data_IF_326444582309
#
_entry.id   IF_326444582309
#
_cell.length_a   1.000
_cell.length_b   1.000
_cell.length_c   1.000
_cell.angle_alpha   90.00
_cell.angle_beta   90.00
_cell.angle_gamma   90.00
#
_symmetry.space_group_name_H-M   'P 1'
#
loop_
_entity.id
_entity.type
_entity.pdbx_description
1 polymer ?
#
# COMPACT_ATOMS: atom_id res chain seq x y z
N UNK A 1 31.13 -26.17 -4.99
CA UNK A 1 29.81 -25.62 -5.25
C UNK A 1 28.85 -26.26 -6.07
N UNK A 2 27.69 -26.84 -5.47
CA UNK A 2 27.24 -28.05 -5.83
C UNK A 2 26.31 -27.42 -7.35
N UNK A 3 26.17 -28.36 -8.65
CA UNK A 3 24.92 -28.14 -9.78
C UNK A 3 23.59 -27.27 -9.54
N UNK A 4 23.13 -27.81 -8.15
CA UNK A 4 21.89 -27.38 -7.20
C UNK A 4 22.20 -25.90 -6.60
N UNK A 5 22.87 -25.12 -6.60
CA UNK A 5 23.53 -23.81 -5.84
C UNK A 5 23.53 -22.90 -7.12
N UNK A 6 23.83 -23.70 -7.80
CA UNK A 6 23.91 -22.80 -9.59
C UNK A 6 22.62 -22.04 -9.74
N UNK A 7 21.95 -23.51 -10.20
CA UNK A 7 20.47 -23.05 -10.49
C UNK A 7 19.29 -22.35 -9.30
N UNK A 8 19.95 -22.54 -8.19
CA UNK A 8 19.10 -21.44 -7.31
C UNK A 8 19.29 -20.35 -7.47
N UNK A 9 20.56 -19.57 -7.72
CA UNK A 9 20.53 -17.97 -7.85
C UNK A 9 20.79 -17.83 -9.35
N UNK A 10 20.59 -18.81 -10.69
CA UNK A 10 20.14 -17.86 -11.82
C UNK A 10 18.40 -18.41 -11.83
N UNK A 11 17.81 -18.32 -11.44
CA UNK A 11 15.99 -18.09 -10.88
C UNK A 11 15.81 -17.12 -10.00
N UNK A 12 16.70 -16.69 -9.14
CA UNK A 12 16.38 -15.48 -8.70
C UNK A 12 17.28 -14.14 -8.96
N UNK A 13 18.16 -13.83 -10.10
CA UNK A 13 18.05 -13.26 -10.97
C UNK A 13 17.09 -12.38 -11.66
N UNK A 14 16.08 -13.26 -12.45
CA UNK A 14 14.87 -13.16 -13.11
C UNK A 14 13.91 -12.37 -12.72
N UNK A 15 13.82 -12.43 -11.31
CA UNK A 15 13.00 -11.56 -10.57
C UNK A 15 13.50 -9.75 -9.98
N UNK A 16 12.20 -8.63 -10.62
CA UNK A 16 12.93 -7.90 -10.59
C UNK A 16 13.21 -7.54 -8.66
N UNK A 17 14.50 -6.73 -8.66
CA UNK A 17 14.94 -6.34 -7.29
C UNK A 17 14.75 -4.93 -7.17
N UNK A 18 14.48 -3.84 -6.37
CA UNK A 18 14.36 -2.32 -6.36
C UNK A 18 16.39 -2.32 -6.45
N UNK A 19 16.99 -1.44 -6.63
CA UNK A 19 18.51 -1.04 -6.35
C UNK A 19 18.69 -0.48 -5.56
N UNK A 20 17.34 -0.13 -4.28
CA UNK A 20 18.22 0.24 -3.48
C UNK A 20 17.71 2.25 -3.21
N UNK A 21 18.14 2.56 -4.09
CA UNK A 21 18.40 3.87 -4.32
C UNK A 21 17.55 5.02 -3.81
N UNK A 22 17.93 5.82 -3.01
CA UNK A 22 17.74 6.73 -2.25
C UNK A 22 18.04 8.47 -3.30
N UNK A 23 17.62 9.12 -4.30
CA UNK A 23 17.66 9.98 -4.41
C UNK A 23 18.11 11.37 -3.13
N UNK A 24 18.88 11.98 -3.29
CA UNK A 24 18.63 13.02 -2.12
C UNK A 24 16.93 13.86 -2.43
N UNK A 25 17.06 13.86 -3.59
CA UNK A 25 15.65 15.51 -3.86
C UNK A 25 14.32 14.33 -3.02
N UNK A 26 14.27 13.34 -3.58
CA UNK A 26 13.90 12.21 -2.81
C UNK A 26 12.96 12.05 -1.93
N UNK A 27 14.27 11.89 -0.67
CA UNK A 27 14.53 12.15 0.66
C UNK A 27 13.35 13.41 1.37
N UNK A 28 13.75 14.56 0.92
CA UNK A 28 13.73 15.76 0.81
C UNK A 28 12.36 16.03 0.64
N UNK A 29 11.36 15.29 -0.29
CA UNK A 29 9.92 15.70 -0.69
C UNK A 29 9.13 14.62 -0.07
N UNK A 30 9.60 13.67 0.41
CA UNK A 30 9.24 12.74 1.17
C UNK A 30 8.81 12.99 2.45
N UNK A 31 9.97 14.14 3.00
CA UNK A 31 10.08 14.86 4.45
C UNK A 31 9.17 15.75 4.36
N UNK A 32 9.05 16.75 3.28
CA UNK A 32 8.05 17.92 3.25
C UNK A 32 6.76 18.04 3.17
N UNK A 33 6.84 17.01 2.14
CA UNK A 33 4.91 16.63 1.73
C UNK A 33 4.81 15.90 2.68
N UNK A 34 5.05 15.08 3.15
CA UNK A 34 5.05 14.35 4.65
C UNK A 34 4.77 15.08 5.91
N UNK A 35 5.47 15.63 6.23
CA UNK A 35 5.55 16.97 7.25
C UNK A 35 4.48 17.87 6.89
N UNK A 36 4.49 18.74 5.94
CA UNK A 36 2.74 19.52 5.59
C UNK A 36 1.91 18.83 5.58
N UNK A 37 1.56 17.07 4.77
CA UNK A 37 0.33 16.39 5.11
C UNK A 37 -0.14 16.23 6.80
N UNK A 38 1.12 15.85 7.44
CA UNK A 38 1.17 16.06 9.30
C UNK A 38 0.50 16.77 9.60
N UNK A 39 1.15 18.14 9.34
CA UNK A 39 0.64 19.17 9.99
C UNK A 39 -0.52 19.68 9.42
N UNK A 40 -1.01 19.72 8.16
CA UNK A 40 -2.03 19.93 8.11
C UNK A 40 -3.50 19.14 8.00
N UNK A 41 -3.10 18.06 7.62
CA UNK A 41 -4.43 16.97 8.03
C UNK A 41 -4.56 16.49 9.98
N UNK A 42 -3.08 16.84 10.93
CA UNK A 42 -3.66 17.12 12.10
C UNK A 42 -4.45 17.87 12.57
N UNK A 43 -4.68 19.25 11.86
CA UNK A 43 -5.54 19.82 12.65
C UNK A 43 -6.89 19.90 12.54
N UNK A 44 -7.16 19.05 10.93
CA UNK A 44 -8.30 18.34 10.69
C UNK A 44 -9.43 17.23 11.14
N UNK A 45 -7.57 16.59 11.68
CA UNK A 45 -8.25 15.15 12.70
C UNK A 45 -8.34 15.86 14.09
N UNK A 46 -7.80 16.49 14.69
CA UNK A 46 -7.70 17.52 16.13
C UNK A 46 -9.70 17.51 16.06
N UNK A 47 -10.15 18.48 15.21
CA UNK A 47 -11.16 19.28 15.31
C UNK A 47 -12.35 18.29 14.85
N UNK A 48 -12.44 17.20 14.01
CA UNK A 48 -13.10 15.87 14.23
C UNK A 48 -12.89 15.44 15.49
N UNK A 49 -11.64 14.94 16.33
CA UNK A 49 -11.96 14.56 17.36
C UNK A 49 -12.72 15.29 18.74
N UNK A 50 -12.54 16.43 18.43
CA UNK A 50 -12.82 17.30 19.47
C UNK A 50 -14.62 17.45 19.55
N UNK A 51 -15.33 17.41 18.26
CA UNK A 51 -16.37 17.69 18.18
C UNK A 51 -17.34 16.42 17.89
N UNK A 52 -16.53 15.03 18.08
CA UNK A 52 -17.17 13.83 17.76
C UNK A 52 -17.34 13.15 18.96
N UNK A 53 -18.77 12.58 18.96
CA UNK A 53 -18.96 12.02 20.51
C UNK A 53 -19.16 10.10 20.08
N UNK A 54 -18.96 10.24 18.69
CA UNK A 54 -19.17 8.67 18.48
C UNK A 54 -17.99 7.87 18.02
N UNK A 55 -17.85 7.10 18.96
CA UNK A 55 -16.76 6.11 19.32
C UNK A 55 -16.72 4.99 17.83
N UNK A 56 -17.29 4.54 17.37
CA UNK A 56 -17.44 3.72 16.23
C UNK A 56 -16.40 5.02 14.85
N UNK A 57 -17.22 6.07 14.68
CA UNK A 57 -16.62 6.64 13.84
C UNK A 57 -14.94 7.31 13.86
N UNK A 58 -15.09 7.20 14.85
CA UNK A 58 -13.43 7.90 15.37
C UNK A 58 -13.05 6.42 14.50
N UNK A 59 -12.87 5.26 15.14
CA UNK A 59 -12.18 4.20 14.33
C UNK A 59 -11.64 4.18 12.75
N UNK A 60 -12.91 5.03 12.09
CA UNK A 60 -12.64 5.67 10.29
C UNK A 60 -11.99 6.33 10.41
N UNK A 61 -11.89 7.29 11.07
CA UNK A 61 -11.55 8.55 11.31
C UNK A 61 -9.62 8.18 11.43
N UNK A 62 -9.22 7.39 12.26
CA UNK A 62 -7.84 7.26 12.58
C UNK A 62 -7.23 6.29 11.74
N UNK A 63 -7.85 5.50 10.63
CA UNK A 63 -7.59 4.98 9.55
C UNK A 63 -7.48 5.65 8.29
N UNK A 64 -8.54 6.50 8.25
CA UNK A 64 -8.37 7.66 6.89
C UNK A 64 -7.20 8.81 7.17
N UNK A 65 -6.90 8.97 8.39
CA UNK A 65 -5.94 9.79 8.76
C UNK A 65 -4.58 9.39 8.55
N UNK A 66 -4.51 8.28 9.09
CA UNK A 66 -3.04 7.27 8.87
C UNK A 66 -2.79 7.18 7.50
N UNK A 67 -3.78 6.98 6.53
CA UNK A 67 -3.71 6.49 5.10
C UNK A 67 -3.70 7.73 4.52
N UNK A 68 -3.99 8.73 4.45
CA UNK A 68 -4.08 9.54 4.19
C UNK A 68 -2.12 10.35 4.20
N UNK A 69 -1.81 10.19 5.32
CA UNK A 69 -0.34 10.51 5.83
C UNK A 69 0.36 9.95 4.83
N UNK A 70 0.44 8.32 4.94
CA UNK A 70 0.82 7.25 4.35
C UNK A 70 1.17 7.28 2.62
N UNK A 71 -0.04 7.62 2.02
CA UNK A 71 -0.42 8.20 0.68
C UNK A 71 0.58 9.45 0.09
N UNK A 72 0.36 10.41 1.16
CA UNK A 72 1.38 11.61 0.67
C UNK A 72 3.09 11.39 0.69
N UNK A 73 3.41 10.39 1.53
CA UNK A 73 4.78 9.55 1.56
C UNK A 73 4.87 8.77 0.33
N UNK A 74 4.13 7.70 -0.15
CA UNK A 74 3.93 6.96 -1.47
C UNK A 74 4.08 8.04 -2.37
N UNK A 75 3.06 8.93 -2.71
CA UNK A 75 3.29 9.66 -3.54
C UNK A 75 4.69 10.23 -4.10
N UNK A 76 5.35 11.27 -2.87
CA UNK A 76 6.50 11.97 -2.83
C UNK A 76 7.48 10.90 -3.23
N UNK A 77 7.37 9.76 -2.74
CA UNK A 77 8.52 8.48 -3.23
C UNK A 77 8.16 7.85 -4.23
N UNK A 78 6.64 8.26 -4.89
CA UNK A 78 6.88 7.37 -6.16
C UNK A 78 7.61 8.65 -7.47
N UNK A 79 7.22 9.80 -7.32
CA UNK A 79 7.13 10.90 -7.84
C UNK A 79 8.33 11.45 -8.27
N UNK A 80 9.64 11.03 -7.10
CA UNK A 80 11.03 11.33 -6.83
C UNK A 80 11.90 9.79 -7.18
N UNK A 81 11.41 8.82 -7.39
CA UNK A 81 11.23 7.71 -8.09
C UNK A 81 12.81 6.92 -6.72
N UNK A 82 12.48 7.15 -5.65
CA UNK A 82 12.67 6.53 -4.49
C UNK A 82 12.02 4.73 -4.85
N UNK A 83 13.52 3.95 -4.79
CA UNK A 83 13.64 2.51 -4.64
C UNK A 83 14.30 1.95 -3.52
N UNK A 84 13.76 2.40 -2.03
CA UNK A 84 14.06 1.37 -0.98
C UNK A 84 13.29 1.65 0.11
N UNK A 85 12.61 0.42 -0.03
CA UNK A 85 11.59 -0.01 0.46
C UNK A 85 11.30 0.26 2.13
N UNK A 86 12.72 -0.19 2.45
CA UNK A 86 13.07 -0.05 4.25
C UNK A 86 13.10 1.13 4.59
N UNK A 87 14.14 2.89 3.46
CA UNK A 87 13.79 4.15 3.79
C UNK A 87 12.57 4.30 3.55
N UNK A 88 11.46 3.83 2.79
CA UNK A 88 10.30 4.71 3.02
C UNK A 88 9.38 4.03 4.29
N UNK A 89 10.06 2.84 4.86
CA UNK A 89 9.22 2.50 6.07
C UNK A 89 9.45 3.48 7.10
N UNK A 90 10.70 3.88 7.70
CA UNK A 90 10.90 4.50 8.41
C UNK A 90 10.50 5.88 8.24
N UNK A 91 10.61 6.43 7.04
CA UNK A 91 10.12 7.40 6.47
C UNK A 91 8.64 7.69 6.87
N UNK A 92 8.13 6.74 6.93
CA UNK A 92 6.49 6.08 6.89
C UNK A 92 6.07 6.55 8.71
N UNK A 93 7.21 6.01 9.59
CA UNK A 93 7.04 5.73 10.83
C UNK A 93 7.41 7.02 11.83
N UNK A 94 8.32 7.63 10.74
CA UNK A 94 8.99 9.02 11.49
C UNK A 94 7.77 9.81 10.94
N UNK A 95 7.34 10.42 10.15
CA UNK A 95 5.85 11.26 9.23
C UNK A 95 4.65 10.70 10.31
N UNK A 96 4.50 9.73 10.76
CA UNK A 96 3.41 9.01 11.75
C UNK A 96 3.75 9.64 12.47
N UNK A 97 4.26 9.69 13.44
CA UNK A 97 4.82 9.89 14.71
C UNK A 97 5.05 11.36 15.04
N UNK A 98 5.55 11.98 13.83
CA UNK A 98 5.44 13.68 13.72
C UNK A 98 4.22 13.87 13.30
N UNK A 99 3.20 13.29 12.99
CA UNK A 99 1.82 13.55 12.35
C UNK A 99 0.86 13.17 14.03
N UNK A 100 1.04 12.31 14.73
CA UNK A 100 0.30 12.42 16.28
C UNK A 100 1.09 12.86 17.24
N UNK A 101 2.24 13.64 16.75
CA UNK A 101 2.29 14.75 17.61
C UNK A 101 1.79 16.02 17.18
N UNK A 102 1.80 16.20 15.76
CA UNK A 102 1.17 17.89 15.57
C UNK A 102 -0.49 17.23 16.19
N UNK A 103 -1.39 16.49 16.30
CA UNK A 103 -2.32 16.02 16.46
C UNK A 103 -2.71 16.43 18.07
N UNK A 104 -1.98 16.05 18.19
CA UNK A 104 -1.81 16.61 20.04
C UNK A 104 -1.80 18.36 20.40
N UNK A 105 -0.33 18.75 19.97
CA UNK A 105 -0.56 19.95 19.78
C UNK A 105 -2.02 20.83 19.69
N UNK A 106 -2.65 20.55 18.26
CA UNK A 106 -3.96 21.21 17.62
C UNK A 106 -4.94 20.60 18.47
N UNK A 107 -4.88 19.51 19.03
CA UNK A 107 -6.31 19.67 20.28
C UNK A 107 -5.61 20.07 21.59
N UNK A 108 -4.52 20.47 21.69
CA UNK A 108 -4.31 21.32 22.63
C UNK A 108 -4.88 22.63 22.69
N UNK A 109 -4.83 23.04 21.37
CA UNK A 109 -5.07 24.26 20.84
C UNK A 109 -6.54 24.60 20.77
N UNK A 110 -7.28 23.68 20.04
CA UNK A 110 -8.80 23.77 20.11
C UNK A 110 -9.37 23.76 21.90
N UNK A 111 -9.11 22.93 22.27
CA UNK A 111 -9.46 22.50 24.02
C UNK A 111 -8.92 23.72 25.03
N UNK A 112 -7.87 24.81 24.59
CA UNK A 112 -7.80 26.02 25.44
C UNK A 112 -8.46 27.21 24.49
N UNK A 113 -9.28 26.86 24.11
CA UNK A 113 -10.66 28.08 22.98
C UNK A 113 -9.74 29.05 22.44
N UNK A 114 -8.80 27.86 21.07
CA UNK A 114 -7.65 28.69 20.51
C UNK A 114 -7.28 29.79 20.05
N UNK A 115 -6.74 29.86 21.69
CA UNK A 115 -5.25 30.33 21.92
C UNK A 115 -4.42 30.95 21.63
N UNK A 116 -3.50 31.46 20.39
CA UNK A 116 -2.44 31.27 19.73
C UNK A 116 -1.56 31.34 20.22
N UNK A 117 -0.57 31.53 22.00
CA UNK A 117 -0.33 31.86 22.70
C UNK A 117 0.39 30.75 23.07
N UNK A 118 -0.48 29.35 23.12
CA UNK A 118 -0.38 28.46 23.30
C UNK A 118 -0.27 27.34 22.35
N UNK A 119 0.08 27.24 20.56
CA UNK A 119 0.81 26.83 20.23
C UNK A 119 2.09 26.26 20.47
N UNK A 120 2.33 25.27 21.26
CA UNK A 120 3.71 24.81 21.60
C UNK A 120 3.91 23.33 21.02
N UNK A 121 5.33 23.51 20.54
CA UNK A 121 5.18 22.39 19.53
C UNK A 121 6.17 21.31 20.69
N UNK A 122 7.22 21.81 21.63
CA UNK A 122 7.60 21.21 22.68
C UNK A 122 7.20 19.69 23.31
N UNK A 123 7.42 18.97 22.91
CA UNK A 123 7.08 17.43 23.14
C UNK A 123 6.95 17.43 24.68
N UNK A 124 7.59 18.29 25.47
CA UNK A 124 7.67 17.69 26.93
C UNK A 124 6.42 18.74 27.36
N UNK A 125 6.00 19.50 27.25
CA UNK A 125 4.95 20.12 27.35
C UNK A 125 3.26 19.99 26.80
N UNK A 126 3.38 19.31 25.61
CA UNK A 126 2.65 18.23 24.79
C UNK A 126 2.12 16.99 25.77
N UNK A 127 3.01 16.71 26.47
CA UNK A 127 3.07 15.19 26.92
C UNK A 127 2.26 15.85 28.51
N UNK A 128 2.89 16.60 29.58
CA UNK A 128 2.60 16.94 30.42
C UNK A 128 0.62 17.77 30.39
N UNK A 129 0.56 18.15 29.20
CA UNK A 129 -1.07 18.40 29.20
C UNK A 129 -1.83 17.08 28.83
N UNK A 130 -0.99 16.37 27.99
CA UNK A 130 -1.64 15.17 27.96
C UNK A 130 -1.78 14.11 29.29
N UNK A 131 -1.50 14.23 30.37
CA UNK A 131 -1.25 13.51 31.55
C UNK A 131 -2.52 14.24 32.36
N UNK A 132 -2.27 15.47 32.61
CA UNK A 132 -3.53 16.62 33.37
C UNK A 132 -4.87 16.22 32.70
N UNK A 133 -4.83 15.82 31.04
CA UNK A 133 -6.60 15.57 30.57
C UNK A 133 -6.78 13.94 31.09
N UNK A 134 -5.77 13.36 31.10
CA UNK A 134 -5.80 11.80 31.72
C UNK A 134 -6.74 11.80 32.84
N UNK A 135 -5.36 12.90 33.67
CA UNK A 135 -6.56 12.58 35.18
C UNK A 135 -8.03 13.15 35.15
N UNK A 136 -8.31 13.99 34.56
CA UNK A 136 -9.64 14.95 34.56
C UNK A 136 -10.50 13.90 33.77
N UNK A 137 -10.14 13.18 32.69
CA UNK A 137 -11.27 12.59 31.68
C UNK A 137 -11.26 13.31 30.51
N UNK A 138 -11.59 13.22 29.14
CA UNK A 138 -11.57 14.29 28.41
C UNK A 138 -13.36 14.39 27.64
N UNK A 139 -13.85 13.08 27.51
CA UNK A 139 -14.91 12.96 27.61
C UNK A 139 -15.86 12.02 28.51
N UNK A 140 -17.03 11.78 28.23
CA UNK A 140 -18.35 11.32 29.11
C UNK A 140 -18.67 10.27 28.14
N UNK A 141 -18.90 8.86 28.99
CA UNK A 141 -19.79 7.76 27.82
C UNK A 141 -20.61 6.98 28.97
N UNK A 142 -21.84 6.86 28.61
CA UNK A 142 -22.59 6.32 29.66
C UNK A 142 -22.86 6.77 31.61
N UNK A 143 -22.42 7.57 31.47
CA UNK A 143 -22.34 7.98 33.00
C UNK A 143 -20.97 7.92 33.61
N UNK A 144 -19.88 7.21 32.85
CA UNK A 144 -18.58 6.65 33.10
C UNK A 144 -17.11 7.83 32.18
N UNK A 145 -16.66 9.10 33.30
CA UNK A 145 -15.39 9.40 32.74
C UNK A 145 -14.25 8.61 32.60
N UNK A 146 -13.78 7.48 31.11
CA UNK A 146 -12.16 6.98 31.50
C UNK A 146 -11.46 8.02 32.09
N UNK A 147 -11.14 7.52 33.22
CA UNK A 147 -9.08 8.55 33.19
C UNK A 147 -8.14 7.51 33.30
N UNK A 148 -7.20 8.18 33.54
CA UNK A 148 -5.59 7.67 33.96
C UNK A 148 -5.11 6.09 32.51
N UNK A 149 -4.92 5.44 32.88
CA UNK A 149 -4.22 4.55 32.13
C UNK A 149 -5.68 3.84 31.00
N UNK A 150 -6.83 3.62 31.62
CA UNK A 150 -8.16 3.47 30.36
C UNK A 150 -7.89 4.58 29.08
N UNK A 151 -7.67 5.97 29.45
CA UNK A 151 -7.13 6.83 28.15
C UNK A 151 -5.96 6.48 27.64
N UNK A 152 -4.83 6.52 28.24
CA UNK A 152 -3.60 6.29 27.40
C UNK A 152 -3.62 4.68 26.86
N UNK A 153 -4.19 3.73 26.77
CA UNK A 153 -4.57 2.40 26.71
C UNK A 153 -5.18 2.74 24.99
N UNK A 154 -6.29 3.59 25.06
CA UNK A 154 -6.99 3.82 23.68
C UNK A 154 -6.37 4.86 23.02
N UNK A 155 -5.33 5.83 23.42
CA UNK A 155 -4.66 6.94 23.04
C UNK A 155 -3.41 5.86 21.98
N UNK A 156 -3.34 5.07 22.36
CA UNK A 156 -1.77 4.11 22.83
C UNK A 156 -2.47 3.04 21.60
N UNK A 157 -3.41 3.05 21.63
CA UNK A 157 -4.12 2.16 19.98
C UNK A 157 -4.22 2.74 19.16
N UNK A 158 -5.01 4.27 19.31
CA UNK A 158 -5.21 4.97 18.09
C UNK A 158 -3.83 5.37 17.45
N UNK A 159 -3.03 5.97 18.90
CA UNK A 159 -1.42 5.72 18.00
C UNK A 159 -0.84 4.50 17.25
N UNK A 160 -1.12 3.57 17.48
CA UNK A 160 -0.62 2.37 16.70
C UNK A 160 -1.20 1.93 15.14
N UNK A 161 -2.28 1.60 15.26
CA UNK A 161 -3.23 1.96 14.69
C UNK A 161 -2.73 3.01 13.26
N UNK A 162 -2.74 4.26 13.90
CA UNK A 162 -2.54 5.71 12.48
C UNK A 162 -0.98 4.99 12.27
N UNK A 163 0.50 4.56 13.31
CA UNK A 163 1.53 4.59 12.58
C UNK A 163 1.29 3.31 11.97
N UNK A 164 0.56 2.51 12.29
CA UNK A 164 0.36 0.93 11.01
C UNK A 164 0.00 1.46 10.01
N UNK A 165 -0.91 1.93 9.83
CA UNK A 165 -1.61 1.99 8.61
C UNK A 165 -0.97 3.06 7.52
N UNK A 166 0.10 4.20 8.26
CA UNK A 166 0.96 5.14 7.88
C UNK A 166 2.04 4.25 6.78
N UNK A 167 2.36 3.22 7.65
CA UNK A 167 3.43 2.62 6.97
C UNK A 167 2.97 1.53 5.91
N UNK A 168 1.48 1.35 6.61
CA UNK A 168 1.23 0.21 5.49
C UNK A 168 0.94 0.66 4.24
N UNK A 169 0.53 2.00 3.87
CA UNK A 169 0.30 2.54 2.50
C UNK A 169 1.49 3.15 2.04
N UNK A 170 2.61 3.72 3.27
CA UNK A 170 3.64 4.29 2.29
C UNK A 170 4.56 4.11 2.26
N UNK A 171 4.58 2.62 2.50
CA UNK A 171 5.80 1.64 1.92
C UNK A 171 5.56 0.61 0.80
N UNK A 172 4.44 0.88 0.31
CA UNK A 172 4.04 0.33 -0.93
C UNK A 172 4.54 1.14 -1.88
N UNK A 173 6.13 0.38 -2.52
CA UNK A 173 6.51 0.91 -3.42
C UNK A 173 6.28 -0.53 -5.01
N UNK A 174 5.12 -0.72 -5.56
CA UNK A 174 4.78 -1.94 -6.05
C UNK A 174 5.24 -2.18 -7.29
N UNK A 175 5.77 -1.09 -8.27
CA UNK A 175 6.27 -0.80 -9.85
C UNK A 175 7.60 -1.30 -9.99
N UNK A 176 7.76 -2.06 -11.11
CA UNK A 176 9.35 -2.09 -11.16
C UNK A 176 9.97 -0.73 -12.24
N UNK A 177 10.83 -0.41 -12.17
CA UNK A 177 11.57 0.70 -12.22
C UNK A 177 12.89 0.68 -13.17
N UNK A 178 12.58 0.85 -14.76
CA UNK A 178 13.79 1.07 -15.64
C UNK A 178 14.69 2.10 -15.00
N UNK A 179 16.01 1.18 -14.78
CA UNK A 179 17.34 2.38 -14.21
C UNK A 179 17.58 2.84 -15.48
N UNK A 180 17.77 2.15 -16.83
CA UNK A 180 18.51 3.12 -17.93
C UNK A 180 17.55 3.76 -18.42
N UNK A 181 16.45 3.73 -18.65
CA UNK A 181 15.19 5.41 -18.96
C UNK A 181 14.99 6.20 -17.72
N UNK A 182 15.38 5.86 -16.43
CA UNK A 182 15.66 6.29 -15.17
C UNK A 182 13.88 6.47 -14.82
N UNK A 183 12.85 5.87 -15.31
CA UNK A 183 11.57 5.89 -14.91
C UNK A 183 10.56 4.62 -14.44
N UNK A 184 9.12 4.41 -13.80
CA UNK A 184 8.42 3.36 -13.53
C UNK A 184 8.09 2.50 -15.13
N UNK A 185 8.31 1.55 -14.74
CA UNK A 185 7.49 0.76 -16.20
C UNK A 185 5.82 0.84 -15.64
N UNK A 186 5.12 0.85 -16.82
CA UNK A 186 3.65 0.91 -16.75
C UNK A 186 3.15 -0.29 -16.94
N UNK A 187 2.27 -0.37 -16.34
CA UNK A 187 0.85 -1.82 -16.34
C UNK A 187 0.31 -1.23 -17.77
N UNK A 188 0.03 -2.91 -18.29
CA UNK A 188 -0.58 -2.90 -19.22
C UNK A 188 -2.09 -3.63 -19.08
N UNK A 189 -3.08 -3.72 -19.86
CA UNK A 189 -4.51 -4.37 -19.31
C UNK A 189 -4.03 -5.70 -19.16
N UNK A 190 -5.03 -6.47 -17.94
CA UNK A 190 -4.85 -7.40 -16.86
C UNK A 190 -5.28 -8.29 -17.87
N UNK A 191 -4.55 -9.93 -18.02
CA UNK A 191 -5.11 -10.42 -18.79
C UNK A 191 -5.64 -11.67 -17.71
N UNK A 192 -6.90 -12.05 -17.65
CA UNK A 192 -7.66 -13.18 -16.81
C UNK A 192 -7.68 -14.66 -17.65
N UNK A 193 -6.82 -15.26 -17.14
CA UNK A 193 -6.91 -17.04 -17.65
C UNK A 193 -7.73 -17.97 -17.10
N UNK A 194 -7.68 -18.95 -16.79
CA UNK A 194 -8.55 -20.18 -16.82
C UNK A 194 -7.15 -20.43 -15.18
N UNK A 195 -7.33 -20.58 -13.95
CA UNK A 195 -7.05 -21.41 -12.93
C UNK A 195 -5.97 -22.63 -13.14
N UNK A 196 -4.90 -22.70 -13.08
CA UNK A 196 -3.69 -23.95 -13.36
C UNK A 196 -3.03 -24.35 -12.07
N UNK A 197 -2.30 -25.21 -12.26
CA UNK A 197 -1.88 -25.04 -11.29
C UNK A 197 -0.50 -24.43 -11.17
N UNK A 198 -0.79 -23.47 -10.20
CA UNK A 198 0.22 -22.21 -9.91
C UNK A 198 1.74 -22.14 -9.80
N UNK A 199 2.21 -22.93 -9.75
CA UNK A 199 3.50 -23.57 -9.40
C UNK A 199 4.04 -23.94 -10.48
N UNK A 200 3.43 -25.02 -10.98
CA UNK A 200 3.53 -25.65 -12.73
C UNK A 200 3.65 -24.20 -13.60
N UNK A 201 3.09 -22.86 -13.45
CA UNK A 201 3.05 -22.34 -14.33
C UNK A 201 4.13 -21.14 -13.76
N UNK A 202 4.55 -21.03 -12.60
CA UNK A 202 4.99 -20.31 -12.19
C UNK A 202 7.04 -21.31 -12.63
N UNK A 203 7.06 -22.19 -12.63
CA UNK A 203 8.06 -23.05 -13.11
C UNK A 203 8.38 -23.12 -14.63
N UNK A 204 7.04 -22.61 -15.13
CA UNK A 204 7.32 -22.55 -16.86
C UNK A 204 7.65 -21.30 -17.31
N UNK A 205 7.16 -20.32 -16.50
CA UNK A 205 7.34 -18.63 -17.05
C UNK A 205 9.13 -18.50 -16.66
N UNK A 206 9.16 -18.84 -15.57
CA UNK A 206 10.83 -19.22 -15.00
C UNK A 206 11.59 -20.03 -16.33
N UNK A 207 11.40 -20.94 -16.39
CA UNK A 207 12.20 -22.05 -17.96
C UNK A 207 12.27 -21.13 -19.04
N UNK A 208 11.23 -20.15 -19.22
CA UNK A 208 10.95 -19.33 -20.46
C UNK A 208 10.03 -19.78 -21.18
N UNK A 209 9.16 -20.77 -20.59
CA UNK A 209 8.01 -21.43 -21.50
C UNK A 209 6.43 -20.95 -21.76
N UNK A 210 7.21 -19.74 -22.31
CA UNK A 210 5.45 -18.49 -22.47
C UNK A 210 4.35 -18.94 -23.20
N UNK A 211 4.69 -20.04 -24.30
CA UNK A 211 3.13 -20.57 -24.79
C UNK A 211 1.90 -21.07 -24.10
N UNK A 212 2.49 -21.26 -22.63
CA UNK A 212 1.14 -21.93 -21.36
C UNK A 212 0.55 -20.73 -21.53
N UNK A 213 0.77 -19.35 -21.47
CA UNK A 213 -0.19 -18.30 -21.48
C UNK A 213 -0.76 -18.17 -22.61
N UNK A 214 -0.77 -18.57 -23.54
CA UNK A 214 -1.83 -18.48 -24.86
C UNK A 214 -2.83 -19.72 -24.29
N UNK A 215 -1.83 -20.97 -24.37
CA UNK A 215 -3.40 -22.39 -23.78
C UNK A 215 -3.92 -22.14 -22.70
N UNK A 216 -3.56 -20.98 -21.75
CA UNK A 216 -4.42 -20.74 -20.87
C UNK A 216 -5.33 -19.77 -21.12
N UNK A 217 -5.44 -18.58 -21.64
CA UNK A 217 -5.67 -18.07 -22.20
C UNK A 217 -7.07 -18.11 -23.12
N UNK A 218 -7.15 -19.40 -23.85
CA UNK A 218 -8.19 -20.45 -24.52
C UNK A 218 -9.07 -21.41 -23.93
N UNK A 219 -8.64 -21.61 -22.88
CA UNK A 219 -8.87 -22.39 -21.66
C UNK A 219 -10.48 -21.33 -21.05
N UNK A 220 -11.82 -22.45 -20.73
CA UNK A 220 -12.71 -21.45 -20.41
C UNK A 220 -11.68 -21.47 -18.89
N UNK A 221 -12.73 -19.79 -18.46
CA UNK A 221 -12.06 -19.37 -17.00
C UNK A 221 -13.83 -19.76 -16.00
N UNK A 222 -13.01 -20.25 -14.51
CA UNK A 222 -14.07 -20.50 -13.45
C UNK A 222 -14.46 -19.03 -13.46
N UNK A 223 -15.19 -17.66 -13.07
CA UNK A 223 -15.16 -16.58 -12.61
C UNK A 223 -14.85 -16.26 -11.32
N UNK A 224 -15.07 -17.66 -10.33
CA UNK A 224 -14.46 -17.41 -9.01
C UNK A 224 -13.16 -17.73 -8.33
N UNK A 225 -12.26 -18.42 -9.27
CA UNK A 225 -11.43 -18.59 -9.20
C UNK A 225 -10.36 -18.49 -10.85
N UNK A 226 -9.79 -17.14 -10.85
CA UNK A 226 -8.87 -16.75 -11.89
C UNK A 226 -7.47 -17.00 -11.61
N UNK A 227 -6.34 -16.34 -12.70
CA UNK A 227 -5.18 -15.88 -12.36
C UNK A 227 -5.12 -15.01 -13.76
N UNK A 228 -4.63 -13.80 -12.49
CA UNK A 228 -4.38 -12.43 -13.50
C UNK A 228 -3.09 -12.37 -13.43
N UNK A 229 -2.76 -12.37 -15.09
CA UNK A 229 -1.27 -11.52 -15.38
C UNK A 229 -1.33 -10.34 -16.54
N UNK A 230 -0.01 -9.80 -15.23
CA UNK A 230 -0.04 -8.10 -15.74
C UNK A 230 0.92 -8.05 -16.19
N UNK A 231 1.58 -7.49 -17.38
CA UNK A 231 2.43 -6.77 -17.65
C UNK A 231 3.30 -4.95 -17.48
N UNK A 232 4.43 -5.40 -17.34
CA UNK A 232 4.75 -4.12 -17.04
C UNK A 232 6.07 -3.81 -18.13
N UNK A 233 6.41 -2.63 -18.53
CA UNK A 233 6.92 -2.25 -19.82
C UNK A 233 7.03 -0.49 -19.42
N UNK A 234 8.31 -0.46 -19.80
CA UNK A 234 9.32 0.67 -19.95
C UNK A 234 8.74 1.27 -21.34
N UNK A 235 7.93 2.60 -20.87
CA UNK A 235 7.58 3.89 -22.19
C UNK A 235 8.50 4.06 -23.13
N UNK A 236 10.03 4.00 -22.80
CA UNK A 236 11.17 4.34 -23.42
C UNK A 236 12.33 3.55 -24.25
N UNK A 237 12.05 2.13 -23.70
CA UNK A 237 12.96 1.19 -24.28
C UNK A 237 12.35 -0.59 -23.91
N UNK A 238 12.80 -1.58 -24.74
CA UNK A 238 12.46 -2.90 -24.76
C UNK A 238 13.02 -3.69 -23.29
N UNK A 239 14.31 -2.97 -22.86
CA UNK A 239 14.99 -3.87 -21.99
C UNK A 239 14.52 -4.00 -20.51
N UNK A 240 13.34 -3.73 -20.31
CA UNK A 240 12.63 -3.49 -19.04
C UNK A 240 11.36 -3.69 -19.17
N UNK A 241 11.32 -4.78 -19.28
CA UNK A 241 9.76 -5.17 -19.18
C UNK A 241 9.85 -7.13 -18.51
N UNK A 242 8.63 -7.02 -17.16
CA UNK A 242 8.16 -7.71 -16.13
C UNK A 242 6.52 -8.12 -16.57
N UNK A 243 6.86 -9.15 -16.11
CA UNK A 243 4.83 -9.90 -15.85
C UNK A 243 4.75 -9.99 -14.05
N UNK A 244 3.89 -9.86 -13.63
CA UNK A 244 3.58 -10.39 -12.36
C UNK A 244 2.01 -11.19 -12.63
N UNK A 245 2.02 -12.14 -11.91
CA UNK A 245 0.96 -13.41 -11.61
C UNK A 245 0.44 -13.15 -10.27
N UNK A 246 -1.12 -13.07 -10.17
CA UNK A 246 -1.64 -13.21 -8.97
C UNK A 246 -3.06 -13.96 -9.50
N UNK A 247 -2.75 -14.58 -8.28
CA UNK A 247 -4.38 -15.86 -7.94
C UNK A 247 -5.45 -15.08 -7.53
N UNK A 248 -7.08 -14.41 -8.09
CA UNK A 248 -7.97 -14.04 -7.66
C UNK A 248 -8.76 -14.99 -7.43
N UNK A 249 -9.21 -15.43 -6.39
CA UNK A 249 -10.32 -15.62 -5.78
C UNK A 249 -11.47 -15.21 -5.57
N UNK A 250 -12.74 -15.11 -6.28
CA UNK A 250 -13.57 -14.44 -5.98
C UNK A 250 -15.08 -15.64 -5.11
N UNK A 251 -15.16 -15.43 -3.63
CA UNK A 251 -15.76 -15.78 -3.01
C UNK A 251 -17.35 -14.75 -2.67
N UNK A 252 -18.81 -15.92 -3.12
CA UNK A 252 -19.62 -14.80 -3.30
C UNK A 252 -20.31 -14.32 -1.77
N UNK A 253 -20.59 -13.06 -2.02
CA UNK A 253 -20.94 -12.79 -0.36
C UNK A 253 -22.38 -13.61 0.56
N UNK A 254 -22.31 -12.95 1.23
CA UNK A 254 -23.51 -14.18 2.34
C UNK A 254 -25.15 -13.70 1.67
N UNK A 255 -25.19 -12.76 1.29
CA UNK A 255 -26.69 -12.47 0.57
C UNK A 255 -26.42 -11.85 -0.47
N UNK A 256 -27.58 -11.87 -1.35
CA UNK A 256 -27.67 -11.29 -2.62
C UNK A 256 -27.52 -9.49 -2.72
N UNK A 257 -27.06 -8.94 -1.28
CA UNK A 257 -27.01 -7.55 -1.86
C UNK A 257 -25.20 -7.21 -0.81
N UNK A 258 -24.66 -8.43 -0.94
CA UNK A 258 -23.20 -7.99 -0.03
C UNK A 258 -21.92 -8.26 -1.49
N UNK A 259 -21.32 -7.68 -1.52
CA UNK A 259 -20.26 -7.40 -2.63
C UNK A 259 -18.84 -8.77 -2.41
N UNK A 260 -19.03 -9.60 -3.52
CA UNK A 260 -18.28 -10.60 -3.65
C UNK A 260 -16.73 -10.70 -2.73
N UNK A 261 -16.32 -11.03 -2.18
CA UNK A 261 -15.12 -10.92 -1.29
C UNK A 261 -14.09 -11.68 -2.08
N UNK A 262 -13.27 -10.55 -2.73
CA UNK A 262 -12.25 -10.98 -3.62
C UNK A 262 -10.86 -10.66 -2.85
N UNK A 263 -10.08 -12.02 -2.87
CA UNK A 263 -8.71 -12.28 -2.39
C UNK A 263 -7.69 -12.59 -3.56
N UNK A 264 -6.72 -11.40 -3.65
CA UNK A 264 -6.00 -11.47 -4.51
C UNK A 264 -4.55 -12.26 -4.09
N UNK A 265 -3.66 -13.31 -3.98
CA UNK A 265 -2.65 -13.72 -3.67
C UNK A 265 -1.56 -13.58 -5.00
N UNK A 266 -0.20 -13.06 -4.86
CA UNK A 266 0.58 -12.78 -5.68
C UNK A 266 1.55 -14.46 -6.14
N UNK A 267 1.18 -14.54 -7.46
CA UNK A 267 2.04 -15.84 -7.43
C UNK A 267 3.83 -15.90 -7.58
N UNK A 268 4.02 -14.51 -9.01
CA UNK A 268 5.16 -14.13 -9.13
C UNK A 268 5.00 -12.74 -8.68
N UNK A 269 5.57 -12.12 -8.75
CA UNK A 269 6.02 -10.72 -8.79
C UNK A 269 7.28 -10.31 -9.50
N UNK A 270 6.86 -9.77 -10.89
CA UNK A 270 7.58 -9.32 -11.53
C UNK A 270 9.10 -9.97 -12.39
N UNK A 271 8.72 -10.84 -12.58
CA UNK A 271 9.68 -11.77 -13.51
C UNK A 271 10.37 -11.03 -15.04
N UNK A 272 10.91 -10.87 -14.81
CA UNK A 272 11.73 -10.07 -16.36
C UNK A 272 11.37 -11.22 -17.58
N UNK A 273 10.85 -10.30 -18.41
CA UNK A 273 10.57 -11.24 -19.49
C UNK A 273 10.94 -10.49 -21.24
N UNK A 274 10.95 -11.21 -22.01
CA UNK A 274 11.22 -10.39 -23.60
C UNK A 274 9.81 -9.50 -23.76
N UNK A 275 10.09 -8.44 -24.61
CA UNK A 275 8.90 -7.20 -24.89
C UNK A 275 7.97 -7.91 -25.23
N UNK A 276 7.85 -8.80 -26.43
CA UNK A 276 7.22 -9.59 -27.25
C UNK A 276 6.15 -10.07 -26.17
N UNK A 277 6.42 -10.82 -25.08
CA UNK A 277 5.65 -11.34 -24.22
C UNK A 277 4.51 -10.54 -23.51
N UNK A 278 5.38 -9.49 -22.98
CA UNK A 278 4.21 -8.46 -22.84
C UNK A 278 3.27 -7.94 -23.52
N UNK A 279 3.83 -7.83 -24.75
CA UNK A 279 2.91 -6.98 -25.64
C UNK A 279 1.94 -8.53 -26.04
N UNK A 280 2.19 -9.44 -26.32
CA UNK A 280 1.19 -10.84 -26.70
C UNK A 280 0.33 -10.78 -25.51
N UNK A 281 0.80 -10.64 -24.06
CA UNK A 281 0.10 -10.62 -23.01
C UNK A 281 -1.21 -9.55 -23.19
N UNK A 282 -1.07 -8.51 -23.56
CA UNK A 282 -1.64 -7.20 -23.40
C UNK A 282 -2.84 -7.25 -24.66
N UNK A 283 -2.26 -8.31 -25.87
CA UNK A 283 -3.10 -8.17 -26.90
C UNK A 283 -4.24 -9.04 -26.51
N UNK A 284 -3.86 -10.50 -26.06
CA UNK A 284 -4.57 -11.48 -25.70
C UNK A 284 -5.77 -11.02 -24.75
N UNK A 285 -5.53 -9.72 -23.71
CA UNK A 285 -6.23 -9.03 -23.34
C UNK A 285 -7.14 -8.12 -23.61
N UNK A 286 -6.89 -7.96 -24.65
CA UNK A 286 -7.64 -7.19 -25.58
C UNK A 286 -8.54 -7.51 -26.27
N UNK A 287 -8.10 -9.15 -26.92
CA UNK A 287 -8.86 -9.56 -27.50
C UNK A 287 -10.85 -9.46 -27.41
N UNK A 288 -11.79 -9.35 -28.08
CA UNK A 288 -12.95 -9.55 -27.77
C UNK A 288 -13.14 -10.96 -27.37
N UNK A 289 -13.91 -11.42 -26.49
CA UNK A 289 -14.42 -12.93 -25.87
C UNK A 289 -15.42 -12.89 -27.19
N UNK A 290 -14.25 -13.84 -27.64
CA UNK A 290 -14.83 -15.13 -28.97
C UNK A 290 -15.49 -16.06 -28.29
N UNK A 291 -16.98 -16.04 -28.97
CA UNK A 291 -18.32 -17.03 -28.74
C UNK A 291 -17.59 -18.00 -28.41
N UNK A 292 -17.05 -18.03 -27.19
CA UNK A 292 -17.13 -19.68 -26.18
C UNK A 292 -18.24 -20.96 -26.88
N UNK A 293 -17.60 -21.82 -27.70
CA UNK A 293 -18.71 -22.57 -27.75
C UNK A 293 -19.49 -22.88 -26.58
N UNK A 294 -20.36 -22.56 -26.33
CA UNK A 294 -21.54 -23.45 -25.10
C UNK A 294 -21.06 -24.90 -24.88
N UNK A 295 -20.54 -25.22 -23.70
CA UNK A 295 -19.97 -26.57 -23.33
C UNK A 295 -21.42 -26.99 -23.01
N UNK A 296 -21.60 -27.67 -24.38
CA UNK A 296 -22.76 -28.91 -23.77
C UNK A 296 -22.15 -30.02 -22.91
#
# INVERSE_FOLDING_TARGET
MSESDLISNESTDRYYRHSGRVPFVGTLSMLCMGGIAAFLLSFLYSLICYFNPIVILQLFIILGYGAALGMAIKLAGRWTKVRNQTFAVLVSLFIGALGIHFAWVWYIFIVLGWDQMVIDFEPTTTFLFIQHLAARGVWQFKGHAPTGWELYLLWGIEAVTILFVCFAIGSQIEHPFCEGCNCWTEPGTPLVVATSDHLALAAQLEAEQYDVIVELSERGVNPNDVLKIVGFRCPHCTDSSYLTVSRVITTPGKSDNDNPNVNETHVIRAIAVPDDIVLQVTELANRPPTDIPELD
#
